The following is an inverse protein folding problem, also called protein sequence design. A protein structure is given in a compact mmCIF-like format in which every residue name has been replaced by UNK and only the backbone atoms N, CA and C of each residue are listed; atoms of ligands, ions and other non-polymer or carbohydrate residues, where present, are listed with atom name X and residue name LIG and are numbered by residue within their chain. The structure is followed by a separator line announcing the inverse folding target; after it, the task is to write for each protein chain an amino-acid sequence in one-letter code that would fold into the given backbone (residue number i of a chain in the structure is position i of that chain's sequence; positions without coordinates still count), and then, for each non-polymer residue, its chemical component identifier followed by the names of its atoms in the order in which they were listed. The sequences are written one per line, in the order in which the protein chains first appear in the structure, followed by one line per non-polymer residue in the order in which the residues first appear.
data_IF_405919289354
#
_entry.id   IF_405919289354
#
_cell.length_a   1.000
_cell.length_b   1.000
_cell.length_c   1.000
_cell.angle_alpha   90.00
_cell.angle_beta   90.00
_cell.angle_gamma   90.00
#
_symmetry.space_group_name_H-M   'P 1'
#
loop_
_entity.id
_entity.type
_entity.pdbx_description
1 polymer ?
#
# COMPACT_ATOMS: atom_id res chain seq x y z
N UNK A 1 -21.60 40.51 -1.35
CA UNK A 1 -20.69 40.60 -0.47
C UNK A 1 -20.57 39.79 -0.28
N UNK A 2 -19.30 38.84 -0.45
CA UNK A 2 -18.22 37.49 -0.43
C UNK A 2 -18.17 37.71 1.36
N UNK A 3 -18.69 37.43 1.79
CA UNK A 3 -18.14 37.12 3.38
C UNK A 3 -17.21 36.16 3.22
N UNK A 4 -16.07 36.86 2.79
CA UNK A 4 -14.75 35.29 3.14
C UNK A 4 -14.71 34.94 4.93
N UNK A 5 -14.98 33.62 5.32
CA UNK A 5 -15.18 33.56 6.43
C UNK A 5 -14.08 32.51 6.49
N UNK A 6 -12.61 32.84 7.53
CA UNK A 6 -11.76 32.43 7.54
C UNK A 6 -12.00 30.91 8.40
N UNK A 7 -12.09 29.65 8.01
CA UNK A 7 -12.06 28.64 8.70
C UNK A 7 -10.83 27.90 9.04
N UNK A 8 -10.46 27.90 10.61
CA UNK A 8 -9.17 26.89 11.09
C UNK A 8 -9.77 25.57 11.49
N UNK A 9 -8.48 24.00 10.86
CA UNK A 9 -9.22 23.23 11.08
C UNK A 9 -7.48 22.78 12.00
N UNK A 10 -8.26 22.26 13.03
CA UNK A 10 -7.02 21.98 13.64
C UNK A 10 -7.31 19.91 13.88
N UNK A 11 -6.10 19.50 13.71
CA UNK A 11 -5.63 18.08 13.98
C UNK A 11 -4.93 17.69 15.07
N UNK A 12 -5.39 16.90 16.23
CA UNK A 12 -5.29 16.38 16.79
C UNK A 12 -3.57 16.73 17.57
N UNK A 13 -2.46 16.06 16.75
CA UNK A 13 -1.17 16.39 16.85
C UNK A 13 -0.64 17.35 15.71
N UNK A 14 -1.10 18.20 14.90
CA UNK A 14 -0.62 18.97 14.35
C UNK A 14 -1.55 20.28 14.23
N UNK A 15 -1.45 21.16 14.59
CA UNK A 15 -2.08 22.49 14.32
C UNK A 15 -1.95 23.26 12.71
N UNK A 16 -2.54 22.76 12.04
CA UNK A 16 -2.83 22.97 10.63
C UNK A 16 -3.49 24.46 10.06
N UNK A 17 -3.43 25.49 10.67
CA UNK A 17 -3.70 26.98 10.57
C UNK A 17 -3.98 27.05 8.34
N UNK A 18 -5.28 26.30 7.78
CA UNK A 18 -5.61 26.49 6.65
C UNK A 18 -7.08 27.55 6.98
N UNK A 19 -6.51 28.75 6.71
CA UNK A 19 -7.33 30.14 6.37
C UNK A 19 -8.13 30.13 4.97
N UNK A 20 -9.18 29.06 5.39
CA UNK A 20 -10.32 28.23 3.99
C UNK A 20 -10.90 29.10 3.80
N UNK A 21 -11.20 29.49 2.82
CA UNK A 21 -12.93 29.68 2.36
C UNK A 21 -14.22 28.71 2.66
N UNK A 22 -14.87 29.08 3.49
CA UNK A 22 -15.44 28.01 3.94
C UNK A 22 -15.99 27.17 2.49
N UNK A 23 -16.80 27.98 1.59
CA UNK A 23 -18.10 27.23 0.40
C UNK A 23 -17.35 26.74 -0.44
N UNK A 24 -16.10 26.81 -0.59
CA UNK A 24 -15.90 24.85 -1.82
C UNK A 24 -15.43 23.89 -1.11
N UNK A 25 -15.60 23.89 0.44
CA UNK A 25 -15.43 22.54 1.03
C UNK A 25 -17.19 22.52 1.29
N UNK A 26 -18.05 23.38 1.95
CA UNK A 26 -18.94 22.97 1.99
C UNK A 26 -20.07 22.80 0.34
N UNK A 27 -19.63 22.90 -0.37
CA UNK A 27 -20.23 22.56 -1.60
C UNK A 27 -20.03 20.70 -2.16
N UNK A 28 -18.73 20.43 -1.35
CA UNK A 28 -18.04 19.36 -1.96
C UNK A 28 -17.74 17.84 -0.55
N UNK A 29 -18.22 18.89 0.08
CA UNK A 29 -18.19 17.66 1.40
C UNK A 29 -19.47 18.21 2.44
N UNK A 30 -20.00 16.65 2.53
CA UNK A 30 -21.11 16.28 3.46
C UNK A 30 -20.62 16.73 4.77
N UNK A 31 -19.73 15.98 5.38
CA UNK A 31 -19.76 16.62 6.65
C UNK A 31 -19.06 17.74 7.35
N UNK A 32 -18.13 18.40 6.47
CA UNK A 32 -18.09 19.87 6.77
C UNK A 32 -19.25 20.73 6.59
N UNK A 33 -20.04 20.54 5.86
CA UNK A 33 -21.40 21.67 5.45
C UNK A 33 -22.40 21.00 6.79
N UNK A 34 -22.55 19.72 7.36
CA UNK A 34 -23.11 19.14 8.30
C UNK A 34 -22.52 20.29 9.71
N UNK A 35 -20.90 20.15 10.12
CA UNK A 35 -20.36 20.42 10.99
C UNK A 35 -20.81 22.00 11.34
N UNK A 36 -20.71 22.76 9.95
CA UNK A 36 -20.77 24.10 9.95
C UNK A 36 -22.12 24.60 10.12
N UNK A 37 -22.88 23.58 9.73
CA UNK A 37 -24.46 24.14 10.28
C UNK A 37 -25.00 23.69 11.96
N UNK A 38 -24.76 22.64 12.29
CA UNK A 38 -24.80 21.97 13.46
C UNK A 38 -24.12 23.27 14.76
N UNK A 39 -23.30 23.40 14.40
CA UNK A 39 -22.28 24.38 15.24
C UNK A 39 -23.52 25.51 15.73
N UNK A 40 -24.22 26.09 15.03
CA UNK A 40 -25.24 27.13 15.08
C UNK A 40 -24.61 28.65 15.46
N UNK A 41 -23.08 28.83 15.39
CA UNK A 41 -22.20 30.14 15.92
C UNK A 41 -21.92 30.42 13.72
N UNK A 42 -22.65 31.48 13.89
CA UNK A 42 -22.55 32.48 12.69
C UNK A 42 -20.91 32.43 12.48
N UNK A 43 -19.75 32.87 13.72
CA UNK A 43 -18.45 33.11 13.71
C UNK A 43 -17.83 32.11 13.91
N UNK A 44 -17.85 30.76 13.72
CA UNK A 44 -17.55 29.48 13.79
C UNK A 44 -16.15 29.72 12.72
N UNK A 45 -14.75 29.74 13.74
CA UNK A 45 -13.71 29.76 13.31
C UNK A 45 -12.57 28.51 13.22
N UNK A 46 -13.07 27.76 13.58
CA UNK A 46 -12.27 26.82 14.28
C UNK A 46 -13.50 25.20 14.00
N UNK A 47 -12.48 24.46 12.89
CA UNK A 47 -13.30 22.87 13.63
C UNK A 47 -12.74 21.68 13.87
N UNK A 48 -12.80 21.35 14.63
CA UNK A 48 -11.61 19.50 14.87
C UNK A 48 -12.19 18.56 13.91
N UNK A 49 -11.00 18.18 13.41
CA UNK A 49 -11.63 16.62 12.28
C UNK A 49 -10.83 15.93 13.47
N UNK A 50 -11.44 14.88 14.18
CA UNK A 50 -11.39 14.11 15.34
C UNK A 50 -11.15 12.81 14.44
N UNK A 51 -10.19 11.88 14.73
CA UNK A 51 -9.99 10.81 13.80
C UNK A 51 -10.19 10.69 12.24
N UNK A 52 -9.24 11.33 11.79
CA UNK A 52 -9.90 11.69 10.55
C UNK A 52 -8.62 10.61 9.44
N UNK A 53 -8.76 9.73 8.98
CA UNK A 53 -8.24 8.78 8.52
C UNK A 53 -7.12 9.04 7.19
N UNK A 54 -6.11 8.60 7.12
CA UNK A 54 -4.79 9.60 6.33
C UNK A 54 -4.09 10.93 7.06
N UNK A 55 -4.65 11.63 8.05
CA UNK A 55 -4.55 12.27 8.61
C UNK A 55 -4.41 13.79 7.60
N UNK A 56 -3.18 14.67 8.30
CA UNK A 56 -3.19 16.17 7.23
C UNK A 56 -3.09 16.36 6.01
N UNK A 57 -2.29 15.07 5.44
CA UNK A 57 -1.86 15.45 4.11
C UNK A 57 -3.20 14.98 3.00
N UNK A 58 -3.95 13.43 4.10
CA UNK A 58 -4.73 13.39 2.87
C UNK A 58 -5.93 14.62 3.13
N UNK A 59 -6.11 15.08 4.46
CA UNK A 59 -6.84 16.34 4.34
C UNK A 59 -6.29 17.55 3.31
N UNK A 60 -5.51 17.74 3.08
CA UNK A 60 -4.77 19.11 2.43
C UNK A 60 -4.80 18.62 0.84
N UNK A 61 -4.73 16.93 0.52
CA UNK A 61 -5.38 16.45 -0.94
C UNK A 61 -6.62 16.89 -1.23
N UNK A 62 -7.64 16.56 -0.40
CA UNK A 62 -9.11 16.54 -0.37
C UNK A 62 -9.36 18.36 -0.44
N UNK A 63 -8.82 19.09 0.57
CA UNK A 63 -9.04 20.62 0.23
C UNK A 63 -8.76 21.20 -0.97
N UNK A 64 -7.39 20.63 -1.41
CA UNK A 64 -6.70 20.91 -2.79
C UNK A 64 -8.28 21.13 -4.14
N UNK A 65 -8.65 19.59 -4.01
CA UNK A 65 -9.84 19.14 -4.50
C UNK A 65 -10.93 19.94 -4.80
N UNK A 66 -11.37 20.57 -3.54
CA UNK A 66 -12.34 21.21 -3.05
C UNK A 66 -12.30 23.03 -4.08
N UNK A 67 -10.97 23.02 -3.72
CA UNK A 67 -10.66 24.23 -4.02
C UNK A 67 -10.55 24.64 -5.99
N UNK A 68 -10.29 23.22 -6.86
CA UNK A 68 -10.02 22.67 -8.16
C UNK A 68 -8.93 23.19 -8.15
N UNK A 69 -8.12 23.30 -7.29
CA UNK A 69 -6.46 22.66 -7.66
C UNK A 69 -6.15 21.06 -8.02
N UNK A 70 -5.35 21.16 -9.30
CA UNK A 70 -5.25 19.58 -9.66
C UNK A 70 -4.52 18.98 -8.40
N UNK A 71 -4.78 17.33 -8.07
CA UNK A 71 -4.44 16.56 -7.32
C UNK A 71 -3.81 15.48 -8.27
N UNK A 72 -2.19 15.15 -8.16
CA UNK A 72 -2.22 13.92 -8.54
C UNK A 72 -2.37 12.88 -7.87
N UNK A 73 -3.05 12.00 -8.35
CA UNK A 73 -3.53 10.49 -7.40
C UNK A 73 -1.98 9.72 -8.00
N UNK A 74 -1.67 9.25 -6.75
CA UNK A 74 -0.36 7.88 -6.59
C UNK A 74 -0.84 6.80 -5.86
N UNK A 75 -0.64 5.57 -5.86
CA UNK A 75 -0.58 4.90 -5.59
C UNK A 75 0.25 5.02 -3.53
N UNK A 76 1.25 6.36 -3.96
CA UNK A 76 1.52 6.40 -2.43
C UNK A 76 -0.26 7.27 -1.60
N UNK A 77 -0.61 7.76 -1.97
CA UNK A 77 -1.64 8.88 -1.54
C UNK A 77 -3.17 8.37 -1.96
N UNK A 78 -3.43 7.47 -2.50
CA UNK A 78 -4.42 6.80 -3.04
C UNK A 78 -5.39 6.85 -1.58
N UNK A 79 -5.07 5.67 -1.20
CA UNK A 79 -5.63 4.78 0.25
C UNK A 79 -5.87 5.98 1.14
N UNK A 80 -4.81 6.63 1.29
CA UNK A 80 -6.02 7.91 2.23
C UNK A 80 -6.62 8.65 1.93
N UNK A 81 -6.12 9.13 1.11
CA UNK A 81 -7.45 10.25 -0.23
C UNK A 81 -8.27 9.68 -0.24
N UNK A 82 -8.73 8.39 -0.31
CA UNK A 82 -10.03 7.49 -0.10
C UNK A 82 -10.87 7.39 0.93
N UNK A 83 -9.91 7.17 1.84
CA UNK A 83 -10.44 7.34 3.18
C UNK A 83 -10.71 8.68 3.79
N UNK A 84 -10.33 9.45 3.23
CA UNK A 84 -10.78 11.00 3.55
C UNK A 84 -11.58 11.63 3.27
N UNK A 85 -11.19 11.19 1.77
CA UNK A 85 -13.18 11.01 0.61
C UNK A 85 -14.27 10.73 1.24
N UNK A 86 -14.57 9.84 2.09
CA UNK A 86 -15.17 8.77 2.55
C UNK A 86 -15.47 9.32 3.44
N UNK A 87 -14.54 10.09 4.33
CA UNK A 87 -14.99 10.18 5.89
C UNK A 87 -15.67 11.64 5.81
N UNK A 88 -15.20 12.81 4.70
CA UNK A 88 -15.33 14.01 4.61
C UNK A 88 -16.85 13.95 3.90
N UNK A 89 -17.69 12.43 3.76
CA UNK A 89 -18.74 12.24 2.65
C UNK A 89 -18.83 13.18 1.54
N UNK A 90 -17.90 13.14 0.70
CA UNK A 90 -17.21 13.74 -0.52
C UNK A 90 -18.42 12.55 -1.60
N UNK A 91 -19.63 12.87 -1.85
CA UNK A 91 -20.16 11.72 -2.77
C UNK A 91 -20.58 12.70 -4.37
N UNK A 92 -20.83 12.14 -5.08
CA UNK A 92 -21.29 12.33 -6.40
C UNK A 92 -23.04 13.25 -5.96
N UNK A 93 -23.57 12.81 -5.30
CA UNK A 93 -25.08 13.52 -5.07
C UNK A 93 -24.89 15.13 -4.10
N UNK A 94 -23.68 15.25 -3.66
CA UNK A 94 -23.31 16.90 -3.97
C UNK A 94 -22.77 17.77 -5.00
N UNK A 95 -21.56 17.30 -5.33
CA UNK A 95 -20.86 17.28 -6.98
C UNK A 95 -20.35 16.28 -8.12
N UNK A 96 -21.12 16.13 -9.18
CA UNK A 96 -20.87 15.24 -10.04
C UNK A 96 -19.26 15.01 -10.33
N UNK A 97 -18.63 13.74 -10.33
CA UNK A 97 -17.11 13.57 -10.43
C UNK A 97 -16.09 13.68 -8.74
N UNK A 98 -17.20 13.98 -7.80
CA UNK A 98 -16.65 14.06 -6.81
C UNK A 98 -15.52 13.48 -6.24
N UNK A 99 -14.85 13.18 -5.07
CA UNK A 99 -13.25 12.62 -4.88
C UNK A 99 -13.99 10.68 -4.16
N UNK A 100 -14.60 10.77 -4.09
CA UNK A 100 -14.78 9.32 -4.22
C UNK A 100 -14.99 8.47 -4.97
N UNK A 101 -15.58 9.06 -6.18
CA UNK A 101 -15.91 8.52 -7.85
C UNK A 101 -14.41 8.86 -8.27
N UNK A 102 -13.50 9.61 -7.91
CA UNK A 102 -12.61 9.77 -8.44
C UNK A 102 -11.62 9.17 -8.21
N UNK A 103 -11.71 9.10 -6.90
CA UNK A 103 -10.41 7.75 -6.18
C UNK A 103 -10.70 6.65 -6.30
N UNK A 104 -12.28 6.05 -6.20
CA UNK A 104 -12.71 4.89 -6.72
C UNK A 104 -12.27 4.47 -8.06
N UNK A 105 -12.54 5.35 -9.15
CA UNK A 105 -12.30 4.79 -10.73
C UNK A 105 -10.66 4.59 -10.40
N UNK A 106 -9.70 5.82 -9.94
CA UNK A 106 -8.48 5.00 -10.49
C UNK A 106 -7.95 3.96 -9.53
N UNK A 107 -8.15 3.77 -8.03
CA UNK A 107 -8.40 2.47 -7.32
C UNK A 107 -8.44 0.82 -8.31
N UNK A 108 -9.45 1.47 -9.18
CA UNK A 108 -9.89 0.12 -9.73
C UNK A 108 -9.29 0.04 -11.10
N UNK A 109 -9.31 1.04 -11.80
CA UNK A 109 -8.84 0.94 -13.27
C UNK A 109 -6.69 0.72 -13.39
N UNK A 110 -6.41 1.71 -12.63
CA UNK A 110 -5.17 2.03 -12.35
C UNK A 110 -4.20 0.68 -11.26
N UNK A 111 -4.57 1.04 -10.16
CA UNK A 111 -3.89 0.45 -9.14
C UNK A 111 -3.98 -1.06 -8.88
N UNK A 112 -5.46 -1.85 -9.06
CA UNK A 112 -5.39 -2.89 -9.10
C UNK A 112 -5.08 -3.76 -10.09
N UNK A 113 -4.70 -3.21 -11.72
CA UNK A 113 -4.01 -3.41 -12.70
C UNK A 113 -2.89 -3.74 -12.42
N UNK A 114 -1.67 -2.96 -11.78
CA UNK A 114 -0.39 -3.11 -11.83
C UNK A 114 -0.34 -3.61 -10.07
N UNK A 115 0.73 -4.79 -10.54
CA UNK A 115 1.43 -5.23 -9.73
C UNK A 115 2.08 -4.82 -8.20
N UNK A 116 2.89 -3.58 -8.74
CA UNK A 116 3.55 -2.87 -7.93
C UNK A 116 2.67 -1.88 -7.25
N UNK A 117 1.93 -1.34 -7.62
CA UNK A 117 0.81 -0.01 -7.12
C UNK A 117 -0.06 -0.91 -5.91
N UNK A 118 -0.42 -2.28 -6.00
CA UNK A 118 -1.38 -3.10 -5.10
C UNK A 118 -0.64 -3.21 -3.83
N UNK A 119 0.75 -3.58 -4.27
CA UNK A 119 1.54 -3.50 -2.98
C UNK A 119 1.93 -2.25 -2.31
N UNK A 120 2.24 -1.55 -2.63
CA UNK A 120 2.17 -0.23 -2.60
C UNK A 120 0.98 0.41 -1.93
N UNK A 121 -0.25 0.14 -2.23
CA UNK A 121 -1.35 0.79 -1.65
C UNK A 121 -1.86 -0.22 -0.50
N UNK A 122 -1.66 -1.50 -0.58
CA UNK A 122 -1.64 -2.52 0.46
C UNK A 122 -0.74 -1.93 1.46
N UNK A 123 0.32 -1.90 1.43
CA UNK A 123 1.15 -1.46 2.80
C UNK A 123 0.80 -0.59 3.28
N UNK A 124 0.03 0.74 2.26
CA UNK A 124 -0.01 1.78 2.78
C UNK A 124 -1.39 1.88 3.68
N UNK A 125 -1.88 1.01 3.54
CA UNK A 125 -3.24 0.40 3.99
C UNK A 125 -2.97 -0.06 6.17
N UNK A 126 -1.73 0.01 6.06
CA UNK A 126 -1.38 -0.61 7.13
C UNK A 126 -1.66 0.34 8.64
N UNK A 127 -1.51 1.78 8.13
CA UNK A 127 -1.96 2.73 9.27
C UNK A 127 -3.47 3.21 8.84
N UNK A 128 -4.42 2.70 8.19
CA UNK A 128 -5.63 2.97 7.86
C UNK A 128 -6.83 2.34 8.50
N UNK A 129 -6.99 1.31 9.30
CA UNK A 129 -7.48 0.81 9.82
C UNK A 129 -8.42 1.12 10.71
N UNK A 130 -10.00 1.16 10.83
CA UNK A 130 -10.51 0.39 10.28
C UNK A 130 -10.64 0.55 8.70
N UNK A 131 -10.48 1.95 8.41
CA UNK A 131 -11.37 2.74 7.25
C UNK A 131 -10.81 1.41 5.90
N UNK A 132 -9.46 1.45 6.08
CA UNK A 132 -9.16 0.43 4.71
C UNK A 132 -9.94 -0.90 4.12
N UNK A 133 -9.97 -1.56 5.54
CA UNK A 133 -10.91 -2.41 5.64
C UNK A 133 -12.67 -2.77 5.60
N UNK A 134 -12.71 -1.52 6.11
CA UNK A 134 -14.57 -1.05 5.73
C UNK A 134 -14.53 -0.61 4.26
N UNK A 135 -13.46 -0.58 3.70
CA UNK A 135 -13.88 0.36 2.20
C UNK A 135 -13.42 -0.76 1.12
N UNK A 136 -12.95 -1.76 1.63
CA UNK A 136 -12.47 -2.81 0.90
C UNK A 136 -11.35 -3.10 0.55
N UNK A 137 -10.61 -2.19 0.37
CA UNK A 137 -9.21 -1.42 -0.04
C UNK A 137 -8.46 -2.50 0.19
N UNK A 138 -8.13 -2.96 1.30
CA UNK A 138 -6.97 -4.20 1.56
C UNK A 138 -7.67 -5.14 0.85
N UNK A 139 -8.98 -6.27 1.10
CA UNK A 139 -9.43 -7.15 0.50
C UNK A 139 -9.07 -7.30 -0.84
N UNK A 140 -9.26 -6.49 -1.80
CA UNK A 140 -9.17 -5.97 -3.16
C UNK A 140 -7.76 -6.03 -3.63
N UNK A 141 -6.47 -5.01 -3.11
CA UNK A 141 -5.28 -4.88 -3.51
C UNK A 141 -4.93 -6.92 -3.31
N UNK A 142 -5.47 -7.72 -1.80
CA UNK A 142 -5.07 -8.75 -1.77
C UNK A 142 -5.22 -9.83 -2.45
N UNK A 143 -6.26 -9.25 -3.08
CA UNK A 143 -6.73 -10.76 -4.39
C UNK A 143 -6.34 -10.44 -6.03
N UNK A 144 -6.07 -8.90 -5.95
CA UNK A 144 -4.99 -8.60 -6.96
C UNK A 144 -3.89 -9.13 -7.26
N UNK A 145 -3.11 -8.81 -6.03
CA UNK A 145 -1.48 -9.19 -6.05
C UNK A 145 -1.48 -11.03 -6.02
N UNK A 146 -2.67 -11.69 -5.65
CA UNK A 146 -2.85 -13.15 -5.55
C UNK A 146 -3.65 -13.73 -6.90
N UNK A 147 -4.36 -12.94 -7.81
CA UNK A 147 -4.11 -13.18 -9.11
C UNK A 147 -2.84 -13.34 -9.92
N UNK A 148 -2.12 -12.24 -9.84
CA UNK A 148 -0.72 -11.73 -10.45
C UNK A 148 -0.34 -13.02 -10.59
N UNK A 149 0.22 -13.38 -9.06
CA UNK A 149 1.49 -13.86 -8.61
C UNK A 149 0.72 -15.00 -8.94
N UNK A 150 -0.23 -16.07 -8.78
CA UNK A 150 -0.66 -17.27 -9.77
C UNK A 150 -0.75 -16.80 -11.02
N UNK A 151 -0.88 -15.62 -11.99
CA UNK A 151 -0.72 -16.21 -13.49
C UNK A 151 0.56 -15.85 -14.29
N UNK A 152 0.70 -16.00 -15.43
CA UNK A 152 2.05 -15.57 -16.18
C UNK A 152 2.83 -14.25 -15.71
N UNK A 153 4.29 -13.93 -15.17
CA UNK A 153 4.65 -13.34 -14.95
C UNK A 153 5.11 -12.64 -15.88
N UNK A 154 4.75 -13.12 -17.62
CA UNK A 154 5.40 -12.27 -18.94
C UNK A 154 4.22 -10.77 -18.62
N UNK A 155 5.24 -9.99 -18.78
CA UNK A 155 4.84 -9.03 -18.27
C UNK A 155 4.67 -7.34 -17.32
N UNK A 156 4.82 -8.57 -16.25
CA UNK A 156 4.77 -7.95 -15.07
C UNK A 156 6.47 -7.52 -15.04
N UNK A 157 6.49 -5.88 -14.74
CA UNK A 157 7.66 -5.45 -14.64
C UNK A 157 7.91 -5.96 -12.75
N UNK A 158 9.42 -6.52 -12.36
CA UNK A 158 9.77 -6.38 -11.15
C UNK A 158 9.97 -5.11 -10.71
N UNK A 159 9.57 -4.25 -9.52
CA UNK A 159 10.08 -3.24 -9.63
C UNK A 159 10.27 -2.82 -8.34
N UNK A 160 10.19 -3.94 -7.23
CA UNK A 160 10.62 -3.62 -5.76
C UNK A 160 11.76 -3.71 -5.47
N UNK A 161 12.17 -5.05 -5.68
CA UNK A 161 13.34 -5.81 -5.82
C UNK A 161 14.54 -5.16 -5.99
N UNK A 162 14.85 -3.51 -6.80
CA UNK A 162 15.81 -2.57 -7.09
C UNK A 162 17.20 -3.96 -8.23
N UNK A 163 16.65 -5.01 -8.22
CA UNK A 163 17.83 -5.76 -9.27
C UNK A 163 17.08 -6.00 -10.61
N UNK A 164 17.17 -4.38 -11.11
CA UNK A 164 17.65 -4.90 -13.17
C UNK A 164 18.72 -5.81 -12.99
N UNK A 165 18.63 -6.37 -13.40
CA UNK A 165 19.71 -6.83 -14.19
C UNK A 165 20.58 -5.61 -14.42
N UNK A 166 21.91 -5.62 -14.04
CA UNK A 166 22.52 -4.54 -14.46
C UNK A 166 22.64 -4.53 -15.70
N UNK A 167 22.42 -3.85 -16.35
CA UNK A 167 22.79 -3.77 -17.73
C UNK A 167 23.92 -3.46 -18.00
N UNK A 168 24.92 -4.41 -18.63
CA UNK A 168 26.34 -3.89 -18.55
C UNK A 168 26.46 -3.03 -20.09
N UNK A 169 26.43 -1.35 -19.74
CA UNK A 169 26.59 -0.45 -21.03
C UNK A 169 27.05 -1.22 -21.98
N UNK A 170 26.26 -1.02 -22.93
CA UNK A 170 26.88 -1.59 -24.01
C UNK A 170 28.09 -0.89 -24.72
N UNK A 171 29.33 -1.93 -24.46
CA UNK A 171 30.39 -1.31 -25.46
C UNK A 171 30.03 -1.25 -27.08
N UNK A 172 30.34 -0.31 -27.33
CA UNK A 172 30.28 0.34 -28.99
C UNK A 172 31.17 -0.71 -29.88
N UNK A 173 31.43 -1.77 -29.44
CA UNK A 173 31.84 -2.60 -30.37
C UNK A 173 31.65 -4.25 -30.06
N UNK A 174 30.16 -4.65 -30.60
CA UNK A 174 30.35 -6.06 -31.12
C UNK A 174 29.13 -5.66 -32.32
N UNK A 175 28.94 -5.58 -33.17
CA UNK A 175 27.90 -5.90 -34.25
C UNK A 175 28.15 -7.55 -34.92
N UNK A 176 27.70 -8.16 -33.94
CA UNK A 176 27.29 -9.44 -34.80
C UNK A 176 25.84 -9.75 -33.91
N UNK A 177 24.98 -10.36 -34.93
CA UNK A 177 23.95 -11.28 -34.75
C UNK A 177 23.78 -11.84 -32.83
N UNK A 178 23.41 -10.87 -31.95
CA UNK A 178 22.59 -12.15 -31.28
C UNK A 178 20.87 -11.71 -31.11
N UNK A 179 20.34 -12.60 -31.34
CA UNK A 179 18.98 -12.30 -31.56
C UNK A 179 18.50 -12.43 -30.28
N UNK A 180 17.23 -11.56 -29.18
CA UNK A 180 16.92 -11.04 -28.28
C UNK A 180 16.51 -13.09 -27.65
N UNK A 181 17.48 -13.29 -26.83
CA UNK A 181 17.45 -14.59 -25.96
C UNK A 181 15.48 -14.86 -25.59
N UNK A 182 15.34 -15.46 -25.88
CA UNK A 182 13.73 -15.80 -26.23
C UNK A 182 13.37 -16.64 -24.90
N UNK A 183 13.88 -16.70 -24.13
CA UNK A 183 13.44 -17.81 -22.76
C UNK A 183 14.45 -17.38 -21.32
N UNK A 184 13.71 -16.08 -20.95
CA UNK A 184 14.35 -16.41 -19.46
C UNK A 184 13.04 -16.14 -18.69
N UNK A 185 13.25 -17.84 -18.60
CA UNK A 185 12.27 -18.20 -17.67
C UNK A 185 12.40 -17.25 -16.42
N UNK A 186 11.25 -17.14 -15.81
CA UNK A 186 10.86 -16.24 -14.54
C UNK A 186 10.72 -17.33 -13.47
N UNK A 187 12.16 -16.90 -12.45
CA UNK A 187 11.83 -17.90 -11.04
C UNK A 187 10.49 -18.34 -10.37
N UNK A 188 9.87 -19.40 -10.00
CA UNK A 188 8.67 -19.33 -9.89
C UNK A 188 8.25 -18.85 -8.30
N UNK A 189 9.36 -18.18 -7.67
CA UNK A 189 9.19 -17.09 -6.53
C UNK A 189 9.73 -15.81 -6.77
N UNK A 190 9.87 -15.41 -7.89
CA UNK A 190 9.73 -13.94 -7.97
C UNK A 190 9.09 -12.95 -7.55
N UNK A 191 7.67 -13.14 -6.63
CA UNK A 191 7.18 -12.77 -6.04
C UNK A 191 7.27 -13.01 -4.43
N UNK A 192 7.77 -13.55 -4.13
CA UNK A 192 8.39 -13.32 -2.65
C UNK A 192 8.87 -11.96 -1.87
N UNK A 193 9.79 -11.54 -2.83
CA UNK A 193 10.43 -10.47 -2.03
C UNK A 193 9.27 -9.25 -2.08
N UNK A 194 9.07 -8.96 -3.04
CA UNK A 194 7.74 -8.01 -3.12
C UNK A 194 6.96 -7.90 -1.93
N UNK A 195 6.33 -9.28 -1.73
CA UNK A 195 4.95 -9.42 -0.87
C UNK A 195 5.71 -9.34 0.77
N UNK A 196 7.18 -9.70 0.65
CA UNK A 196 7.48 -9.64 2.33
C UNK A 196 7.58 -8.37 2.95
N UNK A 197 7.59 -7.32 1.88
CA UNK A 197 7.58 -6.18 2.58
C UNK A 197 6.23 -5.64 3.66
N UNK A 198 5.43 -6.40 3.66
CA UNK A 198 3.64 -6.10 4.45
C UNK A 198 4.12 -6.56 5.59
N UNK A 199 3.35 -6.07 6.70
CA UNK A 199 3.42 -6.41 7.60
C UNK A 199 2.01 -8.24 7.54
N UNK A 200 2.67 -8.65 8.97
CA UNK A 200 2.30 -9.73 8.86
C UNK A 200 0.64 -10.20 8.66
N UNK A 201 -0.01 -9.54 9.27
CA UNK A 201 -1.62 -9.48 9.15
C UNK A 201 -2.00 -9.13 7.08
N UNK A 202 -1.18 -8.40 6.40
CA UNK A 202 -1.53 -8.05 5.72
C UNK A 202 -0.69 -9.21 4.74
N UNK A 203 0.13 -9.71 4.54
CA UNK A 203 1.00 -10.92 4.41
C UNK A 203 0.52 -12.34 4.61
N UNK A 204 -0.29 -12.52 5.85
CA UNK A 204 -1.10 -13.60 5.57
C UNK A 204 -2.08 -13.56 4.86
N UNK A 205 -3.16 -12.67 4.67
CA UNK A 205 -4.12 -12.35 3.98
C UNK A 205 -3.88 -12.58 2.71
N UNK A 206 -2.73 -12.32 1.59
CA UNK A 206 -2.18 -12.40 0.38
C UNK A 206 -1.78 -13.99 0.45
N UNK A 207 -1.24 -14.65 1.12
CA UNK A 207 -0.88 -15.70 1.32
C UNK A 207 -2.25 -16.96 1.47
N UNK A 208 -3.19 -16.33 1.81
CA UNK A 208 -4.40 -16.92 1.81
C UNK A 208 -5.28 -16.84 0.82
N UNK A 209 -5.31 -15.53 0.04
CA UNK A 209 -5.60 -15.63 -1.33
C UNK A 209 -4.69 -16.50 -2.30
N UNK A 210 -3.74 -16.05 -2.53
CA UNK A 210 -2.75 -17.22 -3.29
C UNK A 210 -3.30 -18.47 -2.89
N UNK A 211 -3.07 -18.88 -1.98
CA UNK A 211 -3.74 -20.25 -1.68
C UNK A 211 -5.07 -20.81 -2.13
N UNK A 212 -6.27 -19.73 -1.92
CA UNK A 212 -7.59 -19.70 -2.77
C UNK A 212 -7.30 -20.21 -4.20
N UNK A 213 -6.36 -19.15 -5.11
CA UNK A 213 -6.40 -19.08 -6.67
C UNK A 213 -5.23 -20.32 -7.14
N UNK A 214 -5.08 -21.42 -5.74
CA UNK A 214 -4.27 -22.73 -6.42
C UNK A 214 -2.90 -22.93 -6.26
N UNK A 215 -2.35 -21.91 -5.99
CA UNK A 215 -0.59 -21.69 -5.68
C UNK A 215 -0.44 -23.05 -5.55
N UNK A 216 0.87 -23.68 -5.59
CA UNK A 216 1.32 -24.98 -5.23
C UNK A 216 1.63 -24.73 -3.79
N UNK A 217 1.79 -25.82 -2.64
CA UNK A 217 1.70 -25.99 -1.01
C UNK A 217 3.23 -25.43 -1.09
N UNK A 218 4.22 -25.92 -1.69
CA UNK A 218 5.88 -25.79 -2.00
C UNK A 218 6.05 -24.73 -2.34
N UNK A 219 5.64 -23.52 -2.81
CA UNK A 219 5.70 -22.04 -2.93
C UNK A 219 5.23 -21.22 -1.89
N UNK A 220 3.97 -21.65 -1.56
CA UNK A 220 3.40 -21.01 -0.46
C UNK A 220 4.40 -21.26 1.18
N UNK A 221 4.58 -22.10 1.27
CA UNK A 221 5.58 -22.96 2.34
C UNK A 221 6.65 -21.97 1.96
N UNK A 222 7.52 -22.04 0.90
CA UNK A 222 8.83 -21.17 0.61
C UNK A 222 8.29 -19.60 0.81
N UNK A 223 7.39 -19.39 0.59
CA UNK A 223 7.21 -18.06 0.96
C UNK A 223 7.23 -17.78 2.51
N UNK A 224 6.62 -18.22 3.46
CA UNK A 224 6.67 -18.23 4.58
C UNK A 224 7.82 -18.50 5.18
N UNK A 225 8.88 -19.07 4.60
CA UNK A 225 10.28 -19.13 5.17
C UNK A 225 11.12 -18.27 4.68
N UNK A 226 10.72 -17.40 3.75
CA UNK A 226 11.48 -16.65 2.97
C UNK A 226 11.08 -15.03 3.78
N UNK A 227 9.61 -15.40 4.17
CA UNK A 227 9.15 -14.20 5.11
C UNK A 227 10.12 -14.13 6.36
N UNK A 228 9.77 -15.40 6.99
CA UNK A 228 10.07 -15.53 8.90
C UNK A 228 11.86 -15.18 8.45
N UNK A 229 12.23 -16.06 7.67
CA UNK A 229 13.86 -15.61 7.36
C UNK A 229 14.23 -13.69 7.64
N UNK A 230 13.29 -12.74 6.95
CA UNK A 230 13.29 -11.81 6.78
C UNK A 230 13.44 -11.00 8.04
N UNK A 231 12.07 -11.34 8.48
CA UNK A 231 11.39 -10.32 9.71
C UNK A 231 12.59 -11.17 11.17
N UNK A 232 12.77 -12.71 10.74
CA UNK A 232 12.97 -13.28 12.64
C UNK A 232 14.38 -14.02 12.31
N UNK A 233 15.57 -13.05 11.42
CA UNK A 233 16.63 -14.01 11.52
C UNK A 233 17.29 -14.59 12.43
N UNK A 234 17.06 -14.22 13.84
CA UNK A 234 17.61 -15.21 15.12
C UNK A 234 17.12 -16.40 14.58
N UNK A 235 15.99 -16.94 14.55
CA UNK A 235 15.13 -18.06 14.32
C UNK A 235 15.94 -19.33 13.36
N UNK A 236 16.63 -18.91 12.49
CA UNK A 236 17.10 -20.10 11.41
C UNK A 236 18.45 -20.72 11.17
N UNK A 237 19.03 -19.45 12.42
CA UNK A 237 20.61 -20.38 12.41
C UNK A 237 20.37 -21.20 13.74
N UNK A 238 19.42 -21.91 14.60
CA UNK A 238 19.75 -22.59 15.70
C UNK A 238 19.43 -24.21 15.03
N UNK A 239 19.63 -24.65 13.95
CA UNK A 239 19.45 -25.48 13.02
C UNK A 239 20.59 -26.40 13.06
N UNK A 240 21.95 -26.29 13.18
CA UNK A 240 22.82 -26.65 13.34
C UNK A 240 22.95 -27.39 14.99
N UNK A 241 23.08 -28.26 14.95
CA UNK A 241 23.29 -28.84 16.69
C UNK A 241 24.51 -29.48 16.64
N UNK A 242 25.23 -29.57 17.91
CA UNK A 242 26.55 -29.47 17.81
C UNK A 242 26.71 -31.28 17.09
N UNK A 243 27.57 -31.43 16.64
CA UNK A 243 27.87 -32.96 16.11
C UNK A 243 28.13 -33.88 17.20
N UNK A 244 27.49 -35.63 17.41
CA UNK A 244 28.18 -35.89 18.08
C UNK A 244 29.71 -36.48 18.19
N UNK A 245 30.47 -35.67 19.45
CA UNK A 245 31.47 -35.91 19.28
C UNK A 245 31.73 -37.60 20.25
N UNK A 246 31.71 -38.03 19.23
CA UNK A 246 32.07 -39.54 19.46
C UNK A 246 33.74 -39.67 20.85
N UNK A 247 33.09 -40.66 21.67
CA UNK A 247 34.46 -40.88 23.41
C UNK A 247 34.96 -41.78 22.47
N UNK A 248 36.22 -41.41 22.22
CA UNK A 248 37.21 -42.93 22.31
C UNK A 248 37.56 -43.05 23.70
N UNK A 249 37.37 -44.09 24.24
CA UNK A 249 37.82 -44.95 25.20
C UNK A 249 39.04 -45.73 24.70
N UNK A 250 40.46 -45.02 24.81
CA UNK A 250 41.43 -45.96 25.38
C UNK A 250 41.51 -46.33 26.30
N UNK A 251 41.88 -48.14 26.36
CA UNK A 251 41.95 -48.79 27.09
C UNK A 251 43.60 -48.97 27.20
N UNK A 252 44.21 -48.62 28.34
CA UNK A 252 45.70 -48.61 28.69
C UNK A 252 45.68 -49.26 29.72
N UNK A 253 45.72 -50.92 29.36
CA UNK A 253 46.47 -51.65 30.48
C UNK A 253 47.87 -51.61 30.51
N UNK A 254 48.55 -51.70 31.74
CA UNK A 254 49.68 -52.40 31.89
C UNK A 254 49.66 -52.66 33.59
N UNK A 255 50.00 -53.65 33.65
CA UNK A 255 51.36 -54.54 34.62
C UNK A 255 50.69 -53.80 36.37
#
# INVERSE_FOLDING_TARGET
KLITINLCIDFMAVSLFLFLCKYPLLSRSGKMNRLIYESRDPELNMIALDDQPGGPEAFELAAKFCYGIAVDLTAANISGLRCAAEYLEMTEDLEEGNLIFKTEAFLSYVVLSSWRDSIVVLKSCEKLSPWAENLQIVRRCSESIAWKACANPKGIRWAYTGKLPKASSPKWNDMKDSSPSKNQHVPPDWWFEDVSILRIDHFVRVITAIKVKGMRFELIGASITHYAAKWLPGLISDGTGPGDEGSNISNSNTS
#
